data_IF_277170769924
#
_entry.id   IF_277170769924
#
_cell.length_a   1.000
_cell.length_b   1.000
_cell.length_c   1.000
_cell.angle_alpha   90.00
_cell.angle_beta   90.00
_cell.angle_gamma   90.00
#
_symmetry.space_group_name_H-M   'P 1'
#
loop_
_entity.id
_entity.type
_entity.pdbx_description
1 polymer ?
#
# COMPACT_ATOMS: atom_id res chain seq x y z
N UNK A 1 -3.43 -5.14 12.50
CA UNK A 1 -3.47 -6.74 12.52
C UNK A 1 -3.35 -7.75 11.08
N UNK A 2 -2.76 -8.58 11.28
CA UNK A 2 -2.67 -9.57 10.08
C UNK A 2 -3.83 -9.94 9.22
N UNK A 3 -3.48 -9.42 7.75
CA UNK A 3 -4.03 -9.73 6.47
C UNK A 3 -3.65 -11.13 6.32
N UNK A 4 -4.53 -12.39 6.44
CA UNK A 4 -3.94 -14.12 5.69
C UNK A 4 -3.45 -13.29 4.68
N UNK A 5 -2.07 -13.97 4.39
CA UNK A 5 -1.00 -14.18 3.37
C UNK A 5 -1.36 -15.26 2.98
N UNK A 6 -2.68 -15.52 2.06
CA UNK A 6 -2.73 -16.52 1.15
C UNK A 6 -1.49 -16.55 -0.01
N UNK A 7 -0.74 -17.56 -0.14
CA UNK A 7 0.18 -17.65 -1.31
C UNK A 7 -0.45 -17.53 -2.56
N UNK A 8 -0.60 -16.53 -2.96
CA UNK A 8 -1.06 -15.87 -4.42
C UNK A 8 0.32 -16.57 -5.33
N UNK A 9 0.02 -17.61 -6.38
CA UNK A 9 1.33 -18.11 -7.19
C UNK A 9 0.71 -16.74 -8.40
N UNK A 10 1.57 -16.25 -8.94
CA UNK A 10 1.83 -15.51 -10.10
C UNK A 10 0.94 -14.19 -10.03
N UNK A 11 0.58 -13.30 -8.54
CA UNK A 11 0.43 -11.75 -8.35
C UNK A 11 1.31 -10.71 -9.18
N UNK A 12 0.56 -10.36 -10.15
CA UNK A 12 1.76 -9.07 -9.83
C UNK A 12 2.14 -8.38 -8.68
N UNK A 13 2.85 -7.34 -8.07
CA UNK A 13 3.30 -7.17 -6.86
C UNK A 13 2.77 -5.85 -6.57
N UNK A 14 1.59 -5.09 -5.61
CA UNK A 14 0.41 -4.29 -5.67
C UNK A 14 1.51 -3.14 -5.08
N UNK A 15 0.72 -2.15 -5.35
CA UNK A 15 1.03 -0.54 -4.74
C UNK A 15 1.13 -0.80 -3.37
N UNK A 16 0.63 -1.57 -2.74
CA UNK A 16 0.28 -1.29 -1.42
C UNK A 16 1.51 -2.19 -0.41
N UNK A 17 2.25 -3.05 -1.22
CA UNK A 17 3.28 -4.12 -1.06
C UNK A 17 4.24 -3.77 -1.34
N UNK A 18 4.73 -2.12 -1.53
CA UNK A 18 6.09 -1.28 -2.08
C UNK A 18 5.93 -0.25 -1.34
N UNK A 19 7.09 0.03 -0.84
CA UNK A 19 7.43 1.59 -0.07
C UNK A 19 7.59 2.51 -1.13
N UNK A 20 6.86 4.06 -0.99
CA UNK A 20 6.25 4.78 -2.10
C UNK A 20 6.34 6.04 -1.07
N UNK A 21 7.05 6.85 -2.18
CA UNK A 21 7.06 8.40 -1.72
C UNK A 21 6.02 8.75 -2.82
N UNK A 22 5.69 10.17 -1.99
CA UNK A 22 5.20 10.87 -2.56
C UNK A 22 5.49 12.47 -1.92
N UNK A 23 5.10 13.33 -3.26
CA UNK A 23 5.54 15.03 -2.39
C UNK A 23 4.23 15.54 -1.45
N UNK A 24 3.14 15.04 -1.58
CA UNK A 24 2.57 14.94 -0.65
C UNK A 24 2.78 14.82 1.27
N UNK A 25 2.86 13.57 0.84
CA UNK A 25 3.65 12.92 1.88
C UNK A 25 5.20 13.92 2.77
N UNK A 26 5.67 14.16 1.78
CA UNK A 26 7.37 15.09 2.34
C UNK A 26 6.60 16.28 2.94
N UNK A 27 5.82 16.70 2.22
CA UNK A 27 4.74 18.18 2.91
C UNK A 27 4.29 18.20 3.89
N UNK A 28 3.76 16.80 4.25
CA UNK A 28 3.02 16.86 5.29
C UNK A 28 3.80 16.37 6.69
N UNK A 29 5.55 15.96 6.66
CA UNK A 29 6.54 15.63 7.39
C UNK A 29 7.48 16.85 7.26
N UNK A 30 7.07 17.97 6.60
CA UNK A 30 7.88 18.97 7.14
C UNK A 30 9.04 18.84 6.21
N UNK A 31 9.16 17.87 5.76
CA UNK A 31 10.57 17.98 4.22
C UNK A 31 10.31 19.47 3.05
N UNK A 32 10.73 20.08 3.59
CA UNK A 32 10.52 21.29 2.30
C UNK A 32 11.95 22.17 2.07
N UNK A 33 13.15 21.68 2.97
CA UNK A 33 14.42 22.94 2.43
C UNK A 33 15.65 22.10 1.45
N UNK A 34 16.16 22.51 0.74
CA UNK A 34 17.22 22.08 -0.11
C UNK A 34 18.14 21.85 1.01
N UNK A 35 18.85 21.27 0.73
CA UNK A 35 20.23 21.11 1.63
C UNK A 35 20.35 20.35 2.62
N UNK A 36 18.93 19.87 3.26
CA UNK A 36 18.81 18.48 4.42
C UNK A 36 18.49 17.65 3.96
N UNK A 37 18.99 16.19 4.76
CA UNK A 37 18.69 15.11 4.29
C UNK A 37 17.77 14.62 5.58
N UNK A 38 16.61 13.96 4.97
CA UNK A 38 15.45 13.48 5.85
C UNK A 38 15.81 12.02 5.39
N UNK A 39 14.29 11.34 6.35
CA UNK A 39 14.43 9.97 6.54
C UNK A 39 12.66 9.80 6.35
N UNK A 40 12.73 9.02 5.42
CA UNK A 40 10.95 8.63 5.27
C UNK A 40 11.14 7.41 6.10
N UNK A 41 10.80 7.02 6.68
CA UNK A 41 9.74 6.02 7.46
C UNK A 41 8.80 5.14 7.00
N UNK A 42 8.52 4.25 7.21
CA UNK A 42 7.19 3.38 6.80
C UNK A 42 6.91 2.32 7.63
N UNK A 43 5.66 2.34 8.56
CA UNK A 43 5.27 1.58 9.32
C UNK A 43 4.00 0.57 8.94
N UNK A 44 3.99 -0.74 9.51
CA UNK A 44 2.67 -1.21 9.20
C UNK A 44 2.40 -1.64 10.41
N UNK A 45 1.28 -1.85 10.74
CA UNK A 45 0.68 -2.29 11.95
C UNK A 45 1.27 -1.84 12.77
N UNK A 46 1.87 -0.43 13.41
CA UNK A 46 2.32 0.08 14.33
C UNK A 46 4.23 -0.64 14.48
N UNK A 47 4.70 -1.53 13.53
CA UNK A 47 6.18 -1.83 13.68
C UNK A 47 6.64 -1.12 11.88
N UNK A 48 7.91 -0.58 12.36
CA UNK A 48 8.82 -0.35 11.10
C UNK A 48 8.54 -1.19 10.18
N UNK A 49 8.41 -0.86 8.69
CA UNK A 49 8.87 -1.92 7.58
C UNK A 49 9.82 -1.48 7.09
N UNK A 50 10.54 -0.46 6.94
CA UNK A 50 12.01 0.08 6.47
C UNK A 50 11.80 1.83 6.91
N UNK A 51 13.33 2.09 6.61
CA UNK A 51 13.64 3.50 6.04
C UNK A 51 14.27 3.73 5.28
N UNK A 52 13.91 4.94 4.77
CA UNK A 52 14.76 5.69 3.56
C UNK A 52 15.42 6.90 4.00
N UNK A 53 16.41 7.38 3.26
CA UNK A 53 17.53 8.61 3.41
C UNK A 53 17.28 9.12 2.28
N UNK A 54 17.18 10.31 1.92
CA UNK A 54 16.69 11.29 0.83
C UNK A 54 17.34 12.68 1.00
N UNK A 55 17.48 13.22 0.27
CA UNK A 55 17.36 14.88 -0.27
C UNK A 55 17.15 15.52 -0.91
N UNK A 56 16.78 16.69 -0.44
CA UNK A 56 16.11 17.45 -1.48
C UNK A 56 17.19 18.29 -2.32
N UNK A 57 17.16 18.73 -3.48
CA UNK A 57 17.66 19.74 -4.14
C UNK A 57 16.65 20.61 -4.78
N UNK A 58 16.86 21.92 -5.45
CA UNK A 58 15.80 22.49 -5.85
C UNK A 58 14.64 21.82 -6.96
N UNK A 59 16.01 21.14 -8.15
CA UNK A 59 15.41 20.40 -9.32
C UNK A 59 15.22 18.98 -9.17
N UNK A 60 16.12 18.41 -8.18
CA UNK A 60 16.18 17.01 -7.74
C UNK A 60 15.74 16.45 -6.27
N UNK A 61 15.97 15.22 -6.16
CA UNK A 61 15.50 14.56 -5.05
C UNK A 61 16.68 13.13 -5.75
N UNK A 62 17.48 13.11 -4.14
CA UNK A 62 18.49 12.05 -4.13
C UNK A 62 18.48 11.47 -2.93
N UNK A 63 17.65 9.84 -3.59
CA UNK A 63 17.46 8.56 -2.40
C UNK A 63 18.93 8.01 -2.31
N UNK A 64 19.15 7.60 -0.77
CA UNK A 64 20.28 7.16 -0.47
C UNK A 64 20.00 5.97 0.53
N UNK A 65 19.94 4.59 0.18
CA UNK A 65 19.20 3.11 0.94
C UNK A 65 20.64 2.26 0.54
N UNK A 66 20.26 1.46 1.86
CA UNK A 66 21.07 0.18 1.60
C UNK A 66 20.04 -0.85 0.90
N UNK A 67 20.22 -1.53 0.12
CA UNK A 67 19.57 -2.75 -0.40
C UNK A 67 20.05 -3.98 -0.23
N UNK A 68 19.49 -4.68 0.93
CA UNK A 68 20.29 -6.34 1.07
C UNK A 68 19.55 -7.50 0.11
N UNK A 69 20.07 -7.88 -1.17
CA UNK A 69 19.62 -9.07 -1.91
C UNK A 69 19.19 -10.16 -0.85
N UNK A 70 18.43 -11.21 -0.73
CA UNK A 70 17.98 -12.63 -0.45
C UNK A 70 19.43 -13.10 -0.73
N UNK A 71 20.26 -14.13 -0.01
CA UNK A 71 21.17 -14.52 0.62
C UNK A 71 22.45 -13.71 -0.24
N UNK A 72 22.57 -12.43 -0.28
CA UNK A 72 24.08 -11.67 -0.71
C UNK A 72 24.18 -10.49 0.04
N UNK A 73 25.46 -9.52 -0.33
CA UNK A 73 25.81 -8.66 0.75
C UNK A 73 24.80 -7.25 0.67
N UNK A 74 24.83 -6.81 1.96
CA UNK A 74 24.29 -5.16 1.58
C UNK A 74 24.32 -3.89 0.52
N UNK A 75 24.19 -4.00 -0.42
CA UNK A 75 24.74 -2.70 -1.50
C UNK A 75 23.95 -1.24 -1.11
N UNK A 76 24.66 -0.05 -1.22
CA UNK A 76 24.20 0.76 -1.16
C UNK A 76 23.92 1.23 -2.48
N UNK A 77 22.73 1.83 -2.84
CA UNK A 77 21.83 2.57 -3.35
C UNK A 77 21.67 4.18 -3.13
N UNK A 78 22.34 4.72 -4.42
CA UNK A 78 22.10 6.26 -4.80
C UNK A 78 21.08 6.21 -6.03
N UNK A 79 20.17 6.86 -6.13
CA UNK A 79 19.08 7.02 -7.22
C UNK A 79 18.70 8.42 -7.27
N UNK A 80 18.85 9.27 -8.47
CA UNK A 80 18.61 10.68 -8.52
C UNK A 80 17.35 10.92 -9.27
N UNK A 81 16.58 10.98 -8.83
CA UNK A 81 15.03 11.71 -9.37
C UNK A 81 14.71 12.70 -9.75
N UNK A 82 14.71 13.09 -10.96
CA UNK A 82 14.41 15.02 -11.67
C UNK A 82 12.50 15.54 -11.00
N UNK A 83 12.84 17.02 -10.65
CA UNK A 83 11.24 16.95 -10.51
C UNK A 83 11.04 17.82 -12.02
N UNK A 84 9.86 17.72 -12.27
CA UNK A 84 8.83 18.68 -13.52
C UNK A 84 7.88 19.30 -12.57
N UNK A 85 7.90 20.32 -13.75
CA UNK A 85 6.91 21.91 -12.84
C UNK A 85 5.95 21.99 -14.02
N UNK A 86 4.65 21.96 -13.73
CA UNK A 86 3.64 22.19 -14.56
C UNK A 86 2.98 23.69 -13.73
N UNK A 87 2.66 24.88 -14.55
CA UNK A 87 1.86 26.15 -14.66
C UNK A 87 0.12 25.18 -13.72
N UNK A 88 0.04 26.64 -12.87
CA UNK A 88 -1.22 26.06 -12.72
C UNK A 88 -2.81 27.04 -13.03
N UNK A 89 -3.70 27.26 -13.48
CA UNK A 89 -4.63 28.11 -13.60
C UNK A 89 -4.45 29.27 -12.67
N UNK A 90 -4.63 28.95 -11.77
CA UNK A 90 -4.95 30.33 -10.66
C UNK A 90 -3.65 30.46 -10.10
N UNK A 91 -2.74 30.30 -10.66
CA UNK A 91 -1.30 30.64 -10.59
C UNK A 91 -0.11 29.66 -9.12
N UNK A 92 0.99 29.76 -9.42
CA UNK A 92 2.01 29.07 -8.68
C UNK A 92 2.34 27.45 -10.08
N UNK A 93 2.82 26.70 -9.41
CA UNK A 93 3.29 25.50 -10.43
C UNK A 93 3.13 24.53 -9.09
N UNK A 94 2.70 23.62 -9.92
CA UNK A 94 2.60 21.72 -9.24
C UNK A 94 3.83 21.34 -9.60
N UNK A 95 4.71 20.73 -8.71
CA UNK A 95 5.44 19.68 -8.59
C UNK A 95 5.71 18.42 -8.65
N UNK A 96 6.16 17.53 -9.67
CA UNK A 96 5.89 16.29 -10.16
C UNK A 96 7.60 15.65 -10.36
N UNK A 97 7.34 14.01 -10.17
CA UNK A 97 8.56 13.49 -10.46
C UNK A 97 9.06 13.06 -11.23
N UNK A 98 9.69 13.37 -12.42
CA UNK A 98 10.16 12.72 -13.61
C UNK A 98 10.70 11.33 -13.33
N UNK A 99 9.92 10.42 -13.83
CA UNK A 99 9.83 8.70 -14.35
C UNK A 99 11.23 8.60 -15.37
N UNK A 100 12.29 7.71 -15.12
CA UNK A 100 13.37 7.88 -16.33
C UNK A 100 12.12 7.41 -17.63
N UNK A 101 10.91 6.46 -17.37
CA UNK A 101 9.80 6.81 -18.60
C UNK A 101 9.32 7.75 -19.54
N UNK A 102 10.15 9.07 -18.69
CA UNK A 102 9.71 10.58 -19.22
C UNK A 102 8.15 11.07 -18.74
N UNK A 103 7.80 9.80 -17.82
CA UNK A 103 6.15 10.79 -17.51
C UNK A 103 6.88 11.15 -15.65
N UNK A 104 6.08 12.37 -15.66
CA UNK A 104 5.89 13.23 -14.66
C UNK A 104 4.53 12.09 -13.43
N UNK A 105 5.27 12.26 -12.55
CA UNK A 105 4.14 11.34 -11.20
C UNK A 105 4.02 11.91 -10.20
N UNK A 106 3.25 11.67 -9.13
CA UNK A 106 3.18 12.31 -7.82
C UNK A 106 3.70 11.11 -6.90
N UNK A 107 4.04 9.78 -7.33
CA UNK A 107 4.26 9.03 -6.43
C UNK A 107 5.40 8.35 -7.17
N UNK A 108 6.45 7.86 -6.50
CA UNK A 108 7.14 6.72 -6.55
C UNK A 108 7.18 5.78 -5.85
N UNK A 109 7.68 4.46 -6.16
CA UNK A 109 7.73 3.08 -5.59
C UNK A 109 9.10 2.58 -5.92
N UNK A 110 9.67 1.77 -4.41
CA UNK A 110 10.94 1.38 -4.28
C UNK A 110 11.01 0.10 -4.62
N UNK A 111 11.70 -1.04 -5.20
CA UNK A 111 11.84 -2.40 -5.39
C UNK A 111 13.20 -2.62 -5.39
N UNK A 112 14.16 -2.99 -4.38
CA UNK A 112 15.11 -3.54 -4.25
C UNK A 112 16.08 -2.42 -5.02
N UNK A 113 16.45 -2.11 -5.87
CA UNK A 113 17.58 -0.77 -5.86
C UNK A 113 17.20 -0.15 -6.82
N UNK A 114 15.62 -0.30 -7.45
CA UNK A 114 15.16 0.96 -8.60
C UNK A 114 14.20 1.75 -7.70
N UNK A 115 14.54 2.82 -8.27
CA UNK A 115 12.91 4.28 -7.71
C UNK A 115 12.37 3.92 -8.90
N UNK A 116 10.78 3.83 -9.28
CA UNK A 116 10.22 3.89 -10.34
C UNK A 116 9.19 4.03 -9.99
N UNK A 117 7.80 4.69 -11.44
CA UNK A 117 6.56 5.04 -11.10
C UNK A 117 5.68 3.14 -11.24
N UNK A 118 4.47 3.22 -10.85
CA UNK A 118 3.98 2.15 -11.34
C UNK A 118 3.95 1.41 -12.68
N UNK A 119 3.95 2.67 -13.44
CA UNK A 119 3.79 1.43 -14.99
C UNK A 119 5.15 0.93 -15.27
N UNK A 120 6.43 1.56 -14.73
CA UNK A 120 7.62 0.86 -15.06
C UNK A 120 7.89 -0.50 -14.27
N UNK A 121 7.58 -0.06 -13.10
CA UNK A 121 7.51 -1.20 -12.00
C UNK A 121 6.47 -2.90 -12.18
N UNK A 122 5.46 -2.67 -12.90
CA UNK A 122 4.60 -3.12 -13.74
C UNK A 122 3.33 -3.41 -12.31
N UNK A 123 3.32 -2.54 -11.19
CA UNK A 123 2.06 -2.21 -10.41
C UNK A 123 0.71 -2.38 -10.76
N UNK A 124 -0.01 -2.77 -10.00
CA UNK A 124 -1.23 -2.93 -10.19
C UNK A 124 -1.74 -1.94 -8.86
N UNK A 125 -2.62 -1.78 -8.83
CA UNK A 125 -3.52 -0.91 -7.61
C UNK A 125 -4.41 -1.93 -6.76
N UNK A 126 -4.05 -2.27 -5.59
CA UNK A 126 -4.88 -3.62 -4.87
C UNK A 126 -6.61 -2.94 -5.54
N UNK A 127 -6.88 -2.23 -5.37
CA UNK A 127 -8.35 -2.11 -5.78
C UNK A 127 -8.91 -2.50 -6.91
N UNK A 128 -7.72 -2.69 -7.94
CA UNK A 128 -7.87 -3.64 -9.46
C UNK A 128 -7.63 -4.75 -9.44
N UNK A 129 -7.86 -5.08 -8.23
CA UNK A 129 -7.02 -6.87 -8.32
C UNK A 129 -8.12 -7.45 -7.69
N UNK A 130 -9.15 -6.90 -6.59
CA UNK A 130 -9.76 -7.37 -6.03
C UNK A 130 -10.83 -8.61 -6.57
N UNK A 131 -10.53 -9.85 -6.29
CA UNK A 131 -10.88 -11.36 -6.34
C UNK A 131 -12.17 -10.79 -5.45
N UNK A 132 -13.21 -11.98 -5.82
CA UNK A 132 -14.41 -11.53 -5.12
C UNK A 132 -14.26 -12.35 -3.45
N UNK A 133 -13.08 -12.69 -2.94
CA UNK A 133 -12.37 -13.33 -1.58
C UNK A 133 -11.83 -11.66 -0.70
N UNK A 134 -11.55 -10.91 -1.81
CA UNK A 134 -10.72 -9.46 -1.45
C UNK A 134 -11.87 -8.42 -1.38
N UNK A 135 -12.86 -8.41 -1.87
CA UNK A 135 -14.08 -7.38 -1.92
C UNK A 135 -14.78 -7.92 -0.86
N UNK A 136 -15.28 -9.67 -0.54
CA UNK A 136 -16.01 -9.62 1.10
C UNK A 136 -14.99 -9.43 2.09
N UNK A 137 -13.59 -9.46 2.17
CA UNK A 137 -12.25 -9.17 3.41
C UNK A 137 -13.15 -7.61 3.71
N UNK A 138 -13.17 -6.87 2.75
CA UNK A 138 -12.93 -5.68 2.68
C UNK A 138 -14.42 -5.14 3.03
N UNK A 139 -15.61 -5.62 2.63
CA UNK A 139 -16.99 -5.62 3.20
C UNK A 139 -16.94 -5.86 4.41
N UNK A 140 -15.95 -7.34 4.96
CA UNK A 140 -16.59 -7.83 6.22
C UNK A 140 -15.55 -6.35 7.47
N UNK A 141 -14.48 -5.97 7.08
CA UNK A 141 -14.14 -4.30 7.80
C UNK A 141 -14.34 -3.76 7.54
N UNK A 142 -14.95 -3.12 6.98
CA UNK A 142 -15.85 -1.98 6.76
C UNK A 142 -17.28 -2.26 8.15
N UNK A 143 -17.83 -3.05 8.07
CA UNK A 143 -18.88 -3.40 8.79
C UNK A 143 -18.76 -3.79 10.39
N UNK A 144 -17.33 -4.17 10.61
CA UNK A 144 -16.60 -4.32 12.05
C UNK A 144 -16.31 -3.25 12.22
N UNK A 145 -15.89 -2.32 11.51
CA UNK A 145 -15.18 -0.89 11.91
C UNK A 145 -16.51 -0.10 12.70
N UNK A 146 -17.71 -0.20 12.31
CA UNK A 146 -18.84 -0.31 13.36
C UNK A 146 -18.54 -0.49 15.01
N UNK A 147 -18.30 -1.58 15.17
CA UNK A 147 -18.17 -2.58 16.78
C UNK A 147 -16.52 -1.99 16.66
N UNK A 148 -16.84 -2.10 18.28
CA UNK A 148 -15.32 -1.54 19.19
C UNK A 148 -14.74 -2.83 18.92
N UNK A 149 -15.43 -4.17 19.72
CA UNK A 149 -15.51 -5.72 19.39
C UNK A 149 -16.47 -6.23 18.64
N UNK A 150 -16.94 -7.19 18.71
CA UNK A 150 -17.59 -8.24 17.79
C UNK A 150 -18.26 -8.78 18.74
N UNK A 151 -18.15 -8.71 20.24
CA UNK A 151 -18.90 -9.84 21.12
C UNK A 151 -19.90 -9.05 22.17
N UNK A 152 -19.64 -7.48 22.08
CA UNK A 152 -20.19 -6.51 23.08
C UNK A 152 -20.76 -5.36 22.34
N UNK A 153 -21.94 -4.74 22.73
CA UNK A 153 -22.37 -3.94 22.14
C UNK A 153 -21.86 -2.29 22.57
N UNK A 154 -21.86 -1.86 21.64
CA UNK A 154 -21.08 -0.38 21.82
C UNK A 154 -22.40 0.20 22.76
N UNK A 155 -21.87 1.19 23.58
CA UNK A 155 -22.26 2.13 24.84
C UNK A 155 -22.72 3.60 23.84
N UNK A 156 -24.08 3.41 23.25
CA UNK A 156 -25.30 4.38 22.92
C UNK A 156 -26.12 3.22 21.20
N UNK A 157 -25.48 2.37 21.14
CA UNK A 157 -25.85 1.41 19.88
C UNK A 157 -27.09 0.73 20.42
N UNK A 158 -28.27 0.86 19.44
CA UNK A 158 -29.24 0.13 19.84
C UNK A 158 -29.32 -1.42 19.56
N UNK A 159 -29.69 -2.25 20.23
CA UNK A 159 -29.59 -3.63 20.37
C UNK A 159 -29.73 -4.26 18.82
N UNK A 160 -30.84 -3.72 18.15
CA UNK A 160 -31.48 -4.22 16.82
C UNK A 160 -30.28 -3.53 15.94
N UNK A 161 -29.48 -2.36 15.83
CA UNK A 161 -28.66 -2.16 15.05
C UNK A 161 -27.09 -3.16 15.15
N UNK A 162 -26.86 -3.30 16.44
CA UNK A 162 -26.00 -4.18 16.64
C UNK A 162 -26.06 -5.70 16.34
N UNK A 163 -27.52 -6.49 16.34
CA UNK A 163 -27.98 -7.53 16.04
C UNK A 163 -27.76 -7.41 14.51
N UNK A 164 -28.01 -6.60 13.70
CA UNK A 164 -28.47 -6.24 12.18
C UNK A 164 -27.09 -6.66 11.53
N UNK A 165 -25.89 -5.82 12.32
CA UNK A 165 -24.61 -5.72 12.25
C UNK A 165 -23.71 -7.20 12.46
N UNK A 166 -23.76 -7.66 13.28
CA UNK A 166 -23.55 -9.08 14.01
C UNK A 166 -24.21 -10.07 12.55
N UNK A 167 -25.52 -10.30 12.25
CA UNK A 167 -26.08 -10.40 11.42
C UNK A 167 -25.22 -10.36 9.93
N UNK A 168 -24.57 -9.01 9.27
CA UNK A 168 -24.37 -8.83 8.21
C UNK A 168 -23.05 -9.65 8.40
N UNK A 169 -21.88 -9.15 9.23
CA UNK A 169 -20.60 -9.92 9.58
C UNK A 169 -20.73 -11.37 9.14
N UNK A 170 -21.68 -12.23 9.98
CA UNK A 170 -21.67 -13.54 10.00
C UNK A 170 -22.36 -14.11 7.94
N UNK A 171 -22.98 -13.28 7.81
CA UNK A 171 -23.16 -13.44 6.47
C UNK A 171 -22.24 -13.21 5.41
N UNK A 172 -21.58 -12.31 5.66
CA UNK A 172 -20.81 -11.89 4.56
C UNK A 172 -19.26 -13.31 4.92
N UNK A 173 -19.09 -13.67 6.53
CA UNK A 173 -17.43 -14.48 6.59
C UNK A 173 -18.66 -15.91 5.94
N UNK A 174 -19.77 -16.61 6.15
CA UNK A 174 -20.47 -17.58 5.67
C UNK A 174 -20.09 -17.19 3.85
N UNK A 175 -20.34 -16.26 3.42
CA UNK A 175 -20.07 -15.94 1.72
C UNK A 175 -18.62 -16.61 1.72
N UNK A 176 -17.73 -15.81 1.88
CA UNK A 176 -16.34 -16.11 2.22
C UNK A 176 -15.77 -17.40 2.10
N UNK A 177 -16.06 -18.26 3.18
CA UNK A 177 -16.17 -19.44 2.96
C UNK A 177 -16.41 -20.64 1.80
N UNK A 178 -17.32 -20.38 1.47
CA UNK A 178 -17.86 -20.78 0.63
C UNK A 178 -17.16 -20.61 -0.67
N UNK A 179 -16.86 -19.56 -1.17
CA UNK A 179 -16.11 -18.86 -2.45
C UNK A 179 -14.69 -19.56 -1.74
N UNK A 180 -13.91 -19.59 -0.91
CA UNK A 180 -12.35 -19.84 -0.57
C UNK A 180 -12.84 -21.43 -0.74
N UNK A 181 -13.73 -22.07 -0.46
CA UNK A 181 -14.36 -23.77 -0.48
C UNK A 181 -13.89 -23.79 -2.26
N UNK A 182 -14.97 -23.34 -2.43
CA UNK A 182 -14.83 -23.38 -4.10
C UNK A 182 -13.81 -23.49 -5.10
N UNK A 183 -12.71 -22.18 -4.53
CA UNK A 183 -11.78 -21.81 -5.23
C UNK A 183 -10.53 -22.96 -4.34
N UNK A 184 -10.75 -24.07 -3.49
CA UNK A 184 -9.75 -24.88 -3.46
C UNK A 184 -9.92 -25.78 -4.41
N UNK A 185 -11.16 -26.43 -4.10
CA UNK A 185 -11.59 -27.52 -4.78
C UNK A 185 -11.36 -27.11 -6.20
N UNK A 186 -11.96 -26.22 -7.02
CA UNK A 186 -11.13 -26.26 -8.22
C UNK A 186 -9.62 -26.14 -8.31
N UNK A 187 -8.55 -25.55 -7.72
CA UNK A 187 -7.59 -26.49 -7.35
C UNK A 187 -6.73 -27.31 -7.12
N UNK A 188 -7.29 -27.95 -6.35
CA UNK A 188 -6.60 -29.14 -5.65
C UNK A 188 -8.07 -30.41 -6.09
N UNK A 189 -8.02 -30.31 -7.04
CA UNK A 189 -9.23 -31.93 -7.22
C UNK A 189 -8.46 -33.25 -6.58
N UNK A 190 -9.02 -33.58 -5.24
CA UNK A 190 -9.53 -34.76 -4.42
C UNK A 190 -8.78 -34.67 -2.91
N UNK A 191 -8.26 -33.68 -2.88
CA UNK A 191 -7.84 -33.47 -1.37
C UNK A 191 -8.98 -33.01 -0.66
N UNK A 192 -10.00 -33.53 0.08
CA UNK A 192 -10.81 -33.02 1.24
C UNK A 192 -10.84 -32.41 2.43
N UNK A 193 -11.23 -31.76 2.43
CA UNK A 193 -10.90 -30.51 4.51
C UNK A 193 -11.46 -31.18 4.96
#
# INVERSE_FOLDING_TARGET
MGRGSYCRYNAKISTEDLLSVSLADMKRHGAVKPGIGYTLKWSRGGRQTGAINYDLAKDSMTFRYTNTPYGGPPVPVRVVIQYAFTACHYGGQRKWFKCGCGRSVVRLFIKGQRVACRHCLNLAYGSQREDLLDRLHRKIEKVQSRLKDCQSKPKGMHWQTFKEIQGKIYRLESLKWKVLESEYARRFPGMTF
#
